data_IF_387579572387
#
_entry.id   IF_387579572387
#
_cell.length_a   1.000
_cell.length_b   1.000
_cell.length_c   1.000
_cell.angle_alpha   90.00
_cell.angle_beta   90.00
_cell.angle_gamma   90.00
#
_symmetry.space_group_name_H-M   'P 1'
#
loop_
_entity.id
_entity.type
_entity.pdbx_description
1 polymer ?
#
# COMPACT_ATOMS: atom_id res chain seq x y z
N UNK A 1 10.51 12.15 4.67
CA UNK A 1 11.70 11.27 4.05
C UNK A 1 11.91 10.52 4.64
N UNK A 2 11.21 8.97 5.11
CA UNK A 2 11.42 8.48 6.03
C UNK A 2 13.11 7.60 5.94
N UNK A 3 13.24 8.01 7.44
CA UNK A 3 14.66 7.04 7.96
C UNK A 3 14.85 6.26 7.54
N UNK A 4 15.52 5.16 6.93
CA UNK A 4 15.48 4.11 6.54
C UNK A 4 16.61 3.69 7.18
N UNK A 5 16.28 3.37 8.63
CA UNK A 5 17.20 2.54 9.55
C UNK A 5 18.19 1.02 8.90
N UNK A 6 19.23 1.59 8.71
CA UNK A 6 20.01 0.86 8.21
C UNK A 6 19.81 -1.09 8.80
N UNK A 7 19.46 -2.06 8.12
CA UNK A 7 19.28 -3.56 8.93
C UNK A 7 17.96 -4.13 9.22
N UNK A 8 16.52 -2.98 8.68
CA UNK A 8 15.46 -3.85 9.51
C UNK A 8 15.12 -3.97 7.97
N UNK A 9 14.62 -5.28 8.48
CA UNK A 9 14.03 -6.14 7.18
C UNK A 9 12.62 -5.54 6.63
N UNK A 10 12.74 -5.55 5.22
CA UNK A 10 11.45 -4.85 4.22
C UNK A 10 10.67 -5.99 4.47
N UNK A 11 9.65 -5.52 4.88
CA UNK A 11 7.83 -6.22 4.84
C UNK A 11 7.10 -5.94 3.43
N UNK A 12 6.55 -7.35 3.14
CA UNK A 12 5.73 -7.23 2.13
C UNK A 12 4.08 -7.51 2.65
N UNK A 13 3.18 -7.19 2.93
CA UNK A 13 2.06 -7.15 3.59
C UNK A 13 0.90 -7.27 2.21
N UNK A 14 -0.05 -8.23 1.70
CA UNK A 14 -1.33 -8.12 1.07
C UNK A 14 -2.58 -8.09 2.10
N UNK A 15 -3.31 -7.55 2.08
CA UNK A 15 -4.56 -7.23 2.67
C UNK A 15 -5.77 -6.83 2.18
N UNK A 16 -7.30 -7.65 2.55
CA UNK A 16 -8.70 -7.52 2.11
C UNK A 16 -8.43 -5.80 2.08
N UNK A 17 -9.58 -5.34 0.86
CA UNK A 17 -10.23 -4.47 1.33
C UNK A 17 -11.29 -4.45 0.46
N UNK A 18 -12.58 -3.35 0.54
CA UNK A 18 -13.74 -3.83 -0.33
C UNK A 18 -14.00 -2.43 -1.38
N UNK A 19 -13.34 -1.48 -1.26
CA UNK A 19 -12.76 -0.66 -2.55
C UNK A 19 -11.47 0.29 -2.48
N UNK A 20 -11.09 0.37 -3.96
CA UNK A 20 -9.48 0.46 -3.99
C UNK A 20 -9.34 2.02 -3.89
N UNK A 21 -10.31 2.56 -4.71
CA UNK A 21 -10.58 4.11 -4.78
C UNK A 21 -10.30 4.67 -3.26
N UNK A 22 -11.26 3.92 -2.37
CA UNK A 22 -10.95 4.29 -0.57
C UNK A 22 -9.24 4.13 -0.61
N UNK A 23 -9.47 2.95 -0.87
CA UNK A 23 -7.80 2.53 0.05
C UNK A 23 -6.56 3.62 -0.87
N UNK A 24 -7.30 3.87 -1.85
CA UNK A 24 -6.27 5.16 -2.38
C UNK A 24 -5.88 6.36 -2.32
N UNK A 25 -7.38 6.71 -1.52
CA UNK A 25 -6.91 7.88 -1.18
C UNK A 25 -6.91 7.95 0.05
N UNK A 26 -6.90 7.11 1.21
CA UNK A 26 -6.06 6.20 2.08
C UNK A 26 -4.77 6.68 2.34
N UNK A 27 -4.09 5.42 1.63
CA UNK A 27 -2.71 5.21 1.30
C UNK A 27 -1.82 6.10 0.64
N UNK A 28 -2.91 6.78 -0.60
CA UNK A 28 -1.79 7.63 -1.00
C UNK A 28 -2.08 9.19 -0.82
N UNK A 29 -3.01 9.49 -0.22
CA UNK A 29 -3.26 11.06 0.01
C UNK A 29 -3.25 11.38 1.36
N UNK A 30 -4.10 10.89 2.35
CA UNK A 30 -3.75 10.40 3.43
C UNK A 30 -2.53 10.28 4.49
N UNK A 31 -2.36 9.46 4.25
CA UNK A 31 -0.72 8.81 4.75
C UNK A 31 0.64 8.73 3.93
N UNK A 32 0.69 9.49 2.57
CA UNK A 32 1.07 9.61 1.85
C UNK A 32 2.17 8.99 1.23
N UNK A 33 1.58 7.88 1.31
CA UNK A 33 2.50 6.47 0.12
C UNK A 33 2.15 6.30 -0.96
N UNK A 34 2.88 6.40 -1.92
CA UNK A 34 2.96 6.52 -3.33
C UNK A 34 2.62 5.34 -3.84
N UNK A 35 1.79 5.12 -4.95
CA UNK A 35 0.83 3.94 -5.56
C UNK A 35 2.18 3.42 -6.29
N UNK A 36 2.54 2.08 -6.56
CA UNK A 36 3.39 1.34 -7.45
C UNK A 36 2.83 1.13 -8.50
N UNK A 37 2.75 -0.48 -8.26
CA UNK A 37 1.67 -1.32 -9.29
C UNK A 37 0.27 -1.10 -8.95
N UNK A 38 -0.81 -1.42 -9.94
CA UNK A 38 -2.02 -1.71 -9.53
C UNK A 38 -2.43 -2.21 -11.02
N UNK A 39 -3.94 -2.76 -10.88
CA UNK A 39 -5.06 -3.45 -11.74
C UNK A 39 -6.26 -3.22 -11.03
N UNK A 40 -7.20 -3.91 -12.02
CA UNK A 40 -8.66 -3.52 -11.57
C UNK A 40 -9.03 -4.00 -10.56
N UNK A 41 -8.19 -5.30 -9.49
CA UNK A 41 -8.59 -6.21 -8.37
C UNK A 41 -7.39 -5.63 -6.99
N UNK A 42 -6.34 -5.01 -7.27
CA UNK A 42 -5.37 -4.85 -6.51
C UNK A 42 -4.12 -3.33 -6.93
N UNK A 43 -3.77 -3.11 -5.60
CA UNK A 43 -3.03 -1.64 -5.60
C UNK A 43 -1.97 -1.85 -4.88
N UNK A 44 -0.47 -1.98 -5.18
CA UNK A 44 0.48 -1.83 -3.80
C UNK A 44 1.23 -0.31 -3.90
N UNK A 45 1.28 -0.18 -2.68
CA UNK A 45 1.90 1.32 -2.07
C UNK A 45 3.19 1.12 -1.51
N UNK A 46 3.78 2.10 -1.70
CA UNK A 46 5.30 2.56 -0.88
C UNK A 46 5.20 2.89 0.31
N UNK A 47 4.99 2.12 1.51
CA UNK A 47 4.35 2.40 2.99
C UNK A 47 5.90 2.46 3.87
N UNK A 48 6.52 3.49 3.47
CA UNK A 48 7.71 4.70 4.17
C UNK A 48 9.19 3.58 4.35
N UNK A 49 9.08 2.69 2.68
CA UNK A 49 9.86 1.48 2.75
C UNK A 49 9.73 0.16 2.96
N UNK A 50 8.15 -0.12 2.78
CA UNK A 50 7.87 -0.99 3.05
C UNK A 50 6.99 -1.47 2.07
N UNK A 51 6.37 -2.27 1.67
CA UNK A 51 5.57 -2.61 0.87
C UNK A 51 4.26 -3.48 1.40
N UNK A 52 3.09 -2.64 0.73
CA UNK A 52 1.82 -3.49 1.26
C UNK A 52 0.77 -3.25 0.39
N UNK A 53 -0.18 -4.11 -0.13
CA UNK A 53 -0.40 -4.28 -1.23
C UNK A 53 -2.64 -4.63 -0.51
N UNK A 54 -2.87 -3.71 -1.36
CA UNK A 54 -4.37 -3.52 -0.96
C UNK A 54 -5.23 -4.32 -2.15
N UNK A 55 -5.84 -5.29 -1.71
CA UNK A 55 -6.37 -6.54 -2.75
C UNK A 55 -8.19 -6.53 -2.38
N UNK A 56 -8.54 -5.92 -3.89
CA UNK A 56 -10.14 -5.87 -4.05
C UNK A 56 -10.87 -7.52 -3.32
N UNK A 57 -11.66 -7.45 -2.45
CA UNK A 57 -12.46 -8.89 -2.49
C UNK A 57 -13.92 -9.02 -2.30
N UNK A 58 -14.73 -10.01 -2.63
CA UNK A 58 -16.15 -9.43 -2.26
C UNK A 58 -16.69 -9.54 -1.27
N UNK A 59 -17.66 -9.60 -1.15
CA UNK A 59 -18.35 -9.14 -0.28
C UNK A 59 -19.16 -10.50 0.03
#
# INVERSE_FOLDING_TARGET
>A
MAHLEPGRPRFHLAFPVLDLPEARRFYGEILGCPEGRSTDHWIDFDLYGHQVVAHLVPV
#
